data_IF_823101551586
#
_entry.id   IF_823101551586
#
_cell.length_a   1.000
_cell.length_b   1.000
_cell.length_c   1.000
_cell.angle_alpha   90.00
_cell.angle_beta   90.00
_cell.angle_gamma   90.00
#
_symmetry.space_group_name_H-M   'P 1'
#
loop_
_entity.id
_entity.type
_entity.pdbx_description
1 polymer ?
#
# COMPACT_ATOMS: atom_id res chain seq x y z
N UNK A 1 5.58 -13.47 5.43
CA UNK A 1 6.80 -13.86 4.22
C UNK A 1 7.95 -14.47 4.95
N UNK A 2 8.78 -14.98 4.54
CA UNK A 2 10.15 -14.95 4.70
C UNK A 2 10.06 -16.16 5.86
N UNK A 3 8.94 -17.02 5.71
CA UNK A 3 8.78 -18.25 7.12
C UNK A 3 8.33 -17.78 7.90
N UNK A 4 8.09 -16.54 8.42
CA UNK A 4 8.44 -15.94 9.94
C UNK A 4 10.27 -15.86 10.59
N UNK A 5 11.17 -15.87 9.56
CA UNK A 5 12.11 -15.38 9.52
C UNK A 5 12.47 -14.00 9.61
N UNK A 6 13.28 -13.02 10.67
CA UNK A 6 13.50 -11.83 10.13
C UNK A 6 14.63 -11.47 9.02
N UNK A 7 14.22 -11.31 8.28
CA UNK A 7 15.46 -11.10 7.30
C UNK A 7 15.49 -9.88 6.55
N UNK A 8 14.38 -8.69 6.54
CA UNK A 8 14.60 -7.60 6.61
C UNK A 8 15.01 -6.61 8.16
N UNK A 9 15.41 -5.81 8.33
CA UNK A 9 15.46 -4.87 9.17
C UNK A 9 14.68 -3.19 9.16
N UNK A 10 13.94 -2.49 10.23
CA UNK A 10 13.44 -1.51 9.77
C UNK A 10 14.25 -0.50 9.31
N UNK A 11 15.69 -0.45 9.75
CA UNK A 11 16.86 -0.04 9.67
C UNK A 11 17.78 0.10 8.25
N UNK A 12 17.22 -1.37 7.78
CA UNK A 12 17.46 -1.37 5.96
C UNK A 12 17.05 -0.32 5.39
N UNK A 13 15.82 -0.45 5.63
CA UNK A 13 14.71 0.58 4.76
C UNK A 13 14.77 1.97 4.55
N UNK A 14 14.63 2.15 3.30
CA UNK A 14 14.68 4.08 2.96
C UNK A 14 13.42 4.07 1.76
N UNK A 15 12.72 5.07 1.84
CA UNK A 15 11.58 5.19 1.79
C UNK A 15 12.23 5.66 -0.06
N UNK A 16 11.37 5.34 -1.07
CA UNK A 16 11.20 5.37 -2.64
C UNK A 16 10.31 6.35 -3.30
N UNK A 17 10.34 6.67 -3.96
CA UNK A 17 8.99 7.36 -4.91
C UNK A 17 7.73 6.17 -4.93
N UNK A 18 6.52 6.76 -5.16
CA UNK A 18 5.72 5.94 -4.93
C UNK A 18 4.64 5.41 -5.99
N UNK A 19 5.48 6.91 -6.64
CA UNK A 19 4.64 6.52 -8.16
C UNK A 19 5.28 6.81 -9.40
N UNK A 20 5.44 5.69 -10.46
CA UNK A 20 5.65 4.91 -11.63
C UNK A 20 5.19 5.66 -12.52
N UNK A 21 5.84 6.51 -13.29
CA UNK A 21 5.03 6.48 -14.35
C UNK A 21 5.45 6.21 -15.81
N UNK A 22 5.10 5.05 -16.15
CA UNK A 22 5.46 5.19 -17.32
C UNK A 22 4.76 5.41 -18.92
N UNK A 23 5.66 5.94 -19.40
CA UNK A 23 5.46 6.63 -21.39
C UNK A 23 5.91 5.24 -22.09
N UNK A 24 4.90 4.98 -23.22
CA UNK A 24 4.56 3.86 -23.81
C UNK A 24 4.92 4.58 -25.68
N UNK A 25 5.65 5.10 -26.14
CA UNK A 25 5.81 5.40 -27.60
C UNK A 25 5.07 4.61 -28.44
N UNK A 26 4.05 4.73 -29.32
CA UNK A 26 3.89 4.04 -30.34
C UNK A 26 3.67 4.80 -31.62
N UNK A 27 3.58 3.83 -32.77
CA UNK A 27 4.03 5.23 -34.00
C UNK A 27 3.24 6.15 -34.31
N UNK A 28 1.96 5.92 -33.45
CA UNK A 28 0.84 6.46 -34.08
C UNK A 28 0.29 7.53 -32.48
N UNK A 29 0.60 7.21 -31.10
CA UNK A 29 0.21 7.71 -30.14
C UNK A 29 0.99 7.48 -29.30
N UNK A 30 0.84 8.43 -27.74
CA UNK A 30 1.91 7.97 -26.81
C UNK A 30 0.80 7.91 -25.57
N UNK A 31 0.79 6.77 -24.99
CA UNK A 31 0.70 6.17 -23.81
C UNK A 31 1.06 6.20 -22.44
N UNK A 32 0.90 7.32 -21.74
CA UNK A 32 1.10 7.47 -20.61
C UNK A 32 0.53 6.34 -19.08
N UNK A 33 1.07 5.38 -18.54
CA UNK A 33 0.69 4.62 -17.69
C UNK A 33 1.39 5.12 -16.14
N UNK A 34 0.38 5.84 -15.56
CA UNK A 34 0.98 6.31 -14.03
C UNK A 34 0.23 4.89 -13.19
N UNK A 35 1.17 4.22 -12.68
CA UNK A 35 1.49 3.54 -11.40
C UNK A 35 1.76 3.92 -10.27
N UNK A 36 0.75 4.07 -8.84
CA UNK A 36 0.87 4.47 -7.86
C UNK A 36 0.88 3.27 -6.67
N UNK A 37 1.74 3.60 -5.66
CA UNK A 37 1.05 2.41 -4.36
C UNK A 37 1.25 3.35 -2.95
N UNK A 38 0.59 2.73 -1.96
CA UNK A 38 0.32 3.34 -0.77
C UNK A 38 1.96 3.60 -0.66
N UNK A 39 3.05 2.72 -0.22
CA UNK A 39 4.31 2.76 0.25
C UNK A 39 5.25 2.11 -0.84
N UNK A 40 6.45 2.83 -1.05
CA UNK A 40 7.68 1.49 -1.57
C UNK A 40 9.05 2.34 -0.30
N UNK A 41 9.46 1.25 -0.12
CA UNK A 41 10.55 1.26 0.25
C UNK A 41 11.95 0.12 -0.26
N UNK A 42 13.26 0.87 -0.18
CA UNK A 42 14.00 -0.02 -0.75
C UNK A 42 15.37 -0.48 0.30
N UNK A 43 15.45 -1.66 0.56
CA UNK A 43 16.29 -2.23 0.99
C UNK A 43 17.55 -1.92 1.22
N UNK A 44 18.39 -1.20 1.88
CA UNK A 44 19.70 -1.09 1.48
C UNK A 44 20.69 -2.02 2.00
N UNK A 45 21.88 -2.96 1.39
CA UNK A 45 22.43 -3.95 1.61
C UNK A 45 22.17 -4.24 3.07
N UNK A 46 21.86 -5.72 2.92
CA UNK A 46 22.13 -6.39 3.80
C UNK A 46 23.16 -7.62 4.10
N UNK A 47 24.22 -7.34 5.31
CA UNK A 47 25.81 -7.99 5.43
C UNK A 47 24.66 -9.85 5.79
N UNK A 48 23.67 -9.95 5.83
CA UNK A 48 23.43 -11.48 6.47
C UNK A 48 22.66 -12.35 5.16
N UNK A 49 22.92 -12.00 4.20
CA UNK A 49 22.34 -12.52 2.50
C UNK A 49 22.67 -12.07 2.02
N UNK A 50 23.21 -12.07 0.89
CA UNK A 50 24.35 -11.54 -0.60
C UNK A 50 23.16 -11.06 -1.10
N UNK A 51 21.61 -10.70 -1.04
CA UNK A 51 20.66 -9.80 -1.99
C UNK A 51 21.30 -7.88 -1.35
N UNK A 52 21.81 -7.52 -2.57
CA UNK A 52 22.47 -5.73 -2.00
C UNK A 52 21.24 -4.97 -2.00
N UNK A 53 19.76 -5.79 -2.42
CA UNK A 53 18.30 -4.80 -2.69
C UNK A 53 17.16 -5.54 -2.65
N UNK A 54 16.19 -4.89 -1.80
CA UNK A 54 15.24 -5.75 -2.35
C UNK A 54 13.84 -4.48 -2.15
N UNK A 55 13.56 -4.36 -3.10
CA UNK A 55 12.22 -3.32 -3.64
C UNK A 55 10.97 -3.92 -2.99
N UNK A 56 10.52 -3.19 -1.74
CA UNK A 56 9.27 -3.25 -0.45
C UNK A 56 8.08 -2.66 -1.43
N UNK A 57 7.00 -3.24 -2.10
CA UNK A 57 5.76 -2.36 -2.36
C UNK A 57 4.88 -2.84 -1.24
N UNK A 58 3.99 -1.99 -0.48
CA UNK A 58 2.69 -1.84 0.36
C UNK A 58 1.44 -1.36 -0.73
N UNK A 59 0.53 -1.83 -0.45
CA UNK A 59 -1.06 -1.49 -0.67
C UNK A 59 -2.16 -1.92 -0.01
N UNK A 60 -2.66 -0.61 0.57
CA UNK A 60 -3.56 -0.90 1.62
C UNK A 60 -4.81 -1.10 0.99
N UNK A 61 -5.79 -2.38 1.57
CA UNK A 61 -6.92 -2.26 0.58
C UNK A 61 -8.30 -2.51 1.33
N UNK A 62 -9.30 -1.50 1.56
CA UNK A 62 -10.17 -1.41 2.50
C UNK A 62 -11.30 -2.38 1.85
N UNK A 63 -11.49 -2.19 0.49
CA UNK A 63 -12.42 -3.04 -0.27
C UNK A 63 -11.79 -4.48 -1.26
N UNK A 64 -12.59 -5.22 -1.46
CA UNK A 64 -11.52 -6.07 -2.49
C UNK A 64 -11.78 -5.79 -3.94
N UNK A 65 -10.77 -5.64 -4.75
CA UNK A 65 -9.87 -5.69 -5.73
C UNK A 65 -9.78 -6.76 -6.29
N UNK A 66 -11.13 -7.17 -7.13
CA UNK A 66 -11.07 -7.92 -8.01
C UNK A 66 -9.92 -8.25 -8.78
N UNK A 67 -9.21 -7.56 -9.62
CA UNK A 67 -8.28 -7.15 -10.25
C UNK A 67 -6.80 -7.07 -9.99
N UNK A 68 -7.06 -7.69 -8.33
CA UNK A 68 -5.83 -7.39 -7.60
C UNK A 68 -4.34 -7.99 -7.97
N UNK A 69 -4.32 -9.07 -9.00
CA UNK A 69 -3.06 -10.09 -9.50
C UNK A 69 -2.68 -9.03 -10.38
N UNK A 70 -3.84 -8.17 -11.65
CA UNK A 70 -3.22 -7.62 -12.46
C UNK A 70 -2.90 -6.43 -12.33
N UNK A 71 -3.01 -5.41 -11.06
CA UNK A 71 -2.50 -4.29 -10.62
C UNK A 71 -1.63 -4.44 -10.50
N UNK A 72 -1.12 -5.48 -9.32
CA UNK A 72 0.39 -6.20 -8.81
C UNK A 72 1.41 -6.15 -9.87
N UNK A 73 1.17 -6.85 -10.55
CA UNK A 73 1.46 -7.26 -11.73
C UNK A 73 2.18 -5.60 -12.46
N UNK A 74 1.58 -5.07 -12.63
CA UNK A 74 1.85 -3.58 -13.41
C UNK A 74 2.64 -3.20 -12.23
N UNK A 75 2.29 -2.98 -11.09
CA UNK A 75 2.88 -1.86 -10.54
C UNK A 75 4.92 -2.75 -10.13
N UNK A 76 4.91 -4.07 -10.12
CA UNK A 76 6.08 -5.26 -10.26
C UNK A 76 6.52 -4.57 -11.79
N UNK A 77 5.97 -4.40 -12.73
CA UNK A 77 6.09 -4.04 -14.54
C UNK A 77 6.83 -2.86 -13.98
N UNK A 78 6.17 -2.11 -13.33
CA UNK A 78 6.66 -0.29 -13.73
C UNK A 78 7.74 -0.18 -13.07
N UNK A 79 8.42 -0.90 -12.07
CA UNK A 79 9.51 -0.97 -11.26
C UNK A 79 10.48 -1.86 -11.86
N UNK A 80 10.22 -2.83 -12.50
CA UNK A 80 11.40 -3.51 -13.50
C UNK A 80 11.50 -2.86 -14.55
N UNK A 81 10.53 -1.64 -15.54
CA UNK A 81 11.02 -1.42 -16.27
C UNK A 81 11.60 -0.11 -16.45
N UNK A 82 11.59 0.88 -15.24
CA UNK A 82 12.19 1.41 -14.88
C UNK A 82 13.91 1.19 -14.48
N UNK A 83 14.11 0.13 -13.86
CA UNK A 83 15.71 -0.26 -13.65
C UNK A 83 16.17 -0.97 -15.41
N UNK A 84 15.25 -0.94 -15.85
CA UNK A 84 15.40 -1.66 -17.33
C UNK A 84 15.82 0.10 -17.89
N UNK A 85 15.22 0.95 -17.70
CA UNK A 85 15.03 2.32 -18.73
C UNK A 85 16.28 2.40 -18.63
N UNK A 86 16.84 2.79 -16.92
CA UNK A 86 18.11 3.50 -16.48
C UNK A 86 19.20 2.66 -16.42
N UNK A 87 19.56 1.41 -16.91
CA UNK A 87 20.54 0.44 -17.49
C UNK A 87 20.59 1.28 -18.94
N UNK A 88 19.79 1.09 -19.80
CA UNK A 88 19.51 1.14 -21.23
C UNK A 88 20.52 2.59 -21.55
N UNK A 89 19.31 3.64 -20.46
CA UNK A 89 20.22 5.14 -20.95
C UNK A 89 21.77 5.27 -20.58
N UNK A 90 22.25 4.19 -19.28
CA UNK A 90 23.85 4.58 -19.07
C UNK A 90 24.77 3.44 -20.10
N UNK A 91 23.68 2.64 -20.71
CA UNK A 91 24.81 1.32 -21.51
C UNK A 91 24.57 2.08 -23.06
N UNK A 92 23.56 2.96 -23.57
CA UNK A 92 24.08 3.88 -24.80
C UNK A 92 25.20 5.22 -24.80
N UNK A 93 25.65 4.95 -23.78
CA UNK A 93 27.20 6.07 -23.42
C UNK A 93 28.01 5.21 -23.24
N UNK A 94 28.03 4.06 -22.94
CA UNK A 94 29.22 3.00 -22.67
C UNK A 94 30.09 2.51 -24.19
N UNK A 95 31.64 2.78 -24.00
CA UNK A 95 32.28 1.88 -25.31
C UNK A 95 32.53 0.31 -24.95
N UNK A 96 32.42 -0.10 -26.00
CA UNK A 96 32.84 -1.50 -25.84
C UNK A 96 31.83 -2.63 -25.59
N UNK A 97 30.44 -1.82 -25.66
CA UNK A 97 29.68 -3.18 -25.73
C UNK A 97 30.00 -3.65 -27.16
N UNK A 98 29.01 -5.49 -26.79
CA UNK A 98 28.48 -5.81 -27.96
C UNK A 98 28.04 -5.80 -28.48
N UNK A 99 27.23 -6.15 -29.93
CA UNK A 99 26.09 -5.85 -30.68
C UNK A 99 24.32 -6.46 -30.34
N UNK A 100 24.55 -7.33 -29.05
CA UNK A 100 23.88 -7.76 -28.49
C UNK A 100 23.28 -6.90 -27.13
N UNK A 101 24.18 -6.69 -26.32
CA UNK A 101 24.54 -5.69 -25.06
C UNK A 101 23.77 -4.27 -25.85
N UNK A 102 24.40 -3.84 -26.66
CA UNK A 102 23.72 -2.30 -27.41
C UNK A 102 22.52 -2.48 -27.90
N UNK A 103 21.83 -3.16 -28.60
CA UNK A 103 20.66 -3.67 -28.79
C UNK A 103 19.46 -4.10 -27.84
N UNK A 104 19.78 -4.38 -26.94
CA UNK A 104 19.05 -5.07 -25.96
C UNK A 104 19.12 -3.91 -24.65
N UNK A 105 20.36 -3.44 -25.03
CA UNK A 105 20.16 -2.11 -23.76
C UNK A 105 20.81 -2.66 -22.54
N UNK A 106 21.09 -3.70 -22.19
CA UNK A 106 21.87 -4.54 -21.35
C UNK A 106 22.99 -5.51 -21.50
N UNK A 107 23.60 -5.43 -20.21
CA UNK A 107 24.77 -6.58 -20.20
C UNK A 107 24.46 -7.94 -19.85
N UNK A 108 24.93 -9.21 -20.23
CA UNK A 108 24.75 -10.17 -19.71
C UNK A 108 24.72 -10.68 -17.99
N UNK A 109 25.55 -9.54 -18.01
CA UNK A 109 25.85 -9.75 -16.32
C UNK A 109 24.92 -8.64 -15.61
N UNK A 110 24.09 -7.91 -16.18
CA UNK A 110 23.24 -6.95 -15.55
C UNK A 110 22.07 -7.42 -14.67
N UNK A 111 21.95 -7.31 -13.80
CA UNK A 111 20.39 -8.03 -12.88
C UNK A 111 20.07 -7.18 -12.24
N UNK A 112 18.52 -7.23 -12.55
CA UNK A 112 17.32 -6.68 -11.72
C UNK A 112 17.43 -6.37 -10.16
N UNK A 113 17.23 -5.37 -9.30
CA UNK A 113 17.32 -5.52 -8.37
C UNK A 113 15.04 -6.04 -7.92
N UNK A 114 14.88 -7.08 -7.08
CA UNK A 114 14.10 -7.94 -6.91
C UNK A 114 12.84 -7.05 -6.17
N UNK A 115 11.52 -7.27 -6.87
CA UNK A 115 10.37 -6.21 -6.27
C UNK A 115 9.28 -7.31 -5.55
N UNK A 116 9.11 -6.70 -4.35
CA UNK A 116 8.14 -7.79 -3.28
C UNK A 116 7.03 -7.03 -2.97
N UNK A 117 5.87 -7.11 -3.91
CA UNK A 117 4.60 -6.09 -3.44
C UNK A 117 3.82 -6.70 -2.26
N UNK A 118 3.73 -6.29 -1.33
CA UNK A 118 2.55 -7.31 -0.07
C UNK A 118 1.29 -6.13 0.06
N UNK A 119 0.28 -6.88 -0.18
CA UNK A 119 -1.57 -6.30 -0.25
C UNK A 119 -1.70 -6.36 1.20
N UNK A 120 -2.39 -5.46 1.67
CA UNK A 120 -2.55 -5.80 3.43
C UNK A 120 -3.90 -5.23 3.08
N UNK A 121 -5.17 -6.22 3.20
CA UNK A 121 -6.54 -6.16 3.08
C UNK A 121 -6.81 -5.92 4.89
N UNK A 122 -7.66 -4.96 4.87
CA UNK A 122 -8.69 -4.46 6.11
C UNK A 122 -9.51 -4.34 5.99
N UNK A 123 -10.39 -5.05 4.83
CA UNK A 123 -12.04 -4.84 4.76
C UNK A 123 -12.65 -5.99 6.16
N UNK A 124 -13.94 -5.42 6.01
CA UNK A 124 -14.94 -6.56 7.10
C UNK A 124 -14.91 -8.02 6.30
N UNK A 125 -14.97 -7.62 5.23
CA UNK A 125 -15.81 -9.20 4.50
C UNK A 125 -14.14 -10.19 4.22
N UNK A 126 -14.20 -11.40 4.28
CA UNK A 126 -13.17 -12.05 3.93
C UNK A 126 -12.96 -12.18 2.28
N UNK A 127 -11.61 -12.32 1.94
CA UNK A 127 -11.20 -11.62 0.83
C UNK A 127 -11.97 -12.93 -0.17
N UNK A 128 -12.39 -12.59 -0.87
CA UNK A 128 -12.90 -13.68 -2.18
C UNK A 128 -12.77 -13.98 -3.57
N UNK A 129 -11.44 -12.72 -3.60
CA UNK A 129 -10.82 -12.16 -4.82
C UNK A 129 -9.68 -13.24 -5.26
N UNK A 130 -9.44 -13.20 -6.70
CA UNK A 130 -8.37 -14.21 -7.41
C UNK A 130 -7.01 -13.64 -6.32
N UNK A 131 -6.09 -14.65 -6.29
CA UNK A 131 -4.32 -14.32 -5.66
C UNK A 131 -3.68 -14.71 -6.23
N UNK A 132 -3.82 -15.08 -7.68
CA UNK A 132 -3.15 -15.18 -8.71
C UNK A 132 -3.86 -14.81 -9.92
N UNK A 133 -2.63 -14.31 -11.25
CA UNK A 133 -3.33 -14.13 -12.56
C UNK A 133 -4.37 -15.66 -12.71
N UNK A 134 -3.67 -16.89 -12.90
CA UNK A 134 -4.43 -17.93 -13.12
C UNK A 134 -5.70 -17.43 -12.63
N UNK A 135 -5.99 -17.53 -11.58
CA UNK A 135 -7.36 -17.58 -10.87
C UNK A 135 -8.52 -16.29 -11.45
N UNK A 136 -7.80 -15.66 -12.41
CA UNK A 136 -8.57 -14.38 -13.16
C UNK A 136 -8.91 -14.74 -14.47
N UNK A 137 -8.23 -16.16 -15.16
CA UNK A 137 -7.91 -16.84 -16.49
C UNK A 137 -8.82 -17.40 -16.72
N UNK A 138 -9.80 -17.84 -17.89
CA UNK A 138 -10.10 -19.00 -18.13
C UNK A 138 -8.92 -19.84 -18.98
N UNK A 139 -8.56 -20.43 -18.23
CA UNK A 139 -7.37 -21.46 -18.84
C UNK A 139 -7.82 -22.95 -19.33
N UNK A 140 -7.92 -23.12 -20.97
CA UNK A 140 -8.41 -24.59 -21.19
C UNK A 140 -7.03 -25.14 -20.53
N UNK A 141 -7.44 -26.85 -19.49
CA UNK A 141 -6.30 -27.47 -19.05
C UNK A 141 -5.26 -27.89 -19.60
N UNK A 142 -5.62 -27.98 -21.20
CA UNK A 142 -4.29 -28.56 -21.61
C UNK A 142 -3.50 -27.11 -22.08
N UNK A 143 -3.95 -26.46 -22.03
CA UNK A 143 -2.88 -24.97 -21.93
C UNK A 143 -2.06 -24.32 -20.96
N UNK A 144 -2.56 -25.04 -19.46
CA UNK A 144 -2.45 -24.20 -17.80
C UNK A 144 -0.93 -23.95 -18.04
N UNK A 145 0.02 -25.22 -18.33
CA UNK A 145 1.54 -25.00 -18.25
C UNK A 145 1.83 -24.38 -19.18
N UNK A 146 1.44 -23.23 -19.94
CA UNK A 146 2.34 -22.71 -20.85
C UNK A 146 1.75 -20.98 -20.48
N UNK A 147 0.65 -20.68 -19.60
CA UNK A 147 0.02 -19.71 -19.22
C UNK A 147 1.02 -19.14 -18.31
N UNK A 148 1.86 -18.34 -18.04
CA UNK A 148 2.47 -17.69 -16.52
C UNK A 148 1.60 -17.42 -15.74
N UNK A 149 1.44 -17.88 -14.59
CA UNK A 149 1.16 -17.34 -13.29
C UNK A 149 1.49 -16.13 -12.76
N UNK A 150 0.62 -14.79 -11.84
CA UNK A 150 1.93 -13.96 -11.13
C UNK A 150 0.70 -13.62 -9.98
N UNK A 151 1.40 -14.61 -8.55
CA UNK A 151 0.68 -14.36 -7.60
C UNK A 151 1.04 -13.52 -6.44
N UNK A 152 0.31 -12.72 -6.12
CA UNK A 152 0.21 -11.83 -4.89
C UNK A 152 1.00 -12.63 -3.36
N UNK A 153 1.25 -11.34 -2.43
CA UNK A 153 1.37 -11.96 -1.33
C UNK A 153 -0.07 -10.95 -0.63
N UNK A 154 -1.02 -11.86 -0.13
CA UNK A 154 -2.30 -11.15 0.55
C UNK A 154 -2.40 -11.39 2.18
N UNK A 155 -2.07 -10.42 2.89
CA UNK A 155 -2.50 -10.68 4.18
C UNK A 155 -4.05 -9.67 4.69
N UNK A 156 -4.45 -10.67 5.10
CA UNK A 156 -5.92 -10.04 5.43
C UNK A 156 -5.87 -9.83 6.91
N UNK A 157 -5.86 -8.59 7.57
CA UNK A 157 -5.06 -8.13 8.89
C UNK A 157 -6.64 -8.32 9.92
N UNK A 158 -7.52 -8.92 9.00
CA UNK A 158 -8.67 -9.39 10.34
C UNK A 158 -8.45 -11.17 10.63
N UNK A 159 -7.48 -11.69 9.91
CA UNK A 159 -6.74 -12.76 10.45
C UNK A 159 -5.55 -12.92 10.72
N UNK A 160 -4.84 -12.84 12.04
CA UNK A 160 -3.74 -12.76 12.53
C UNK A 160 -3.04 -14.25 12.86
N UNK A 161 -2.47 -14.58 11.44
CA UNK A 161 -1.91 -15.92 11.79
C UNK A 161 -0.14 -15.52 11.62
N UNK A 162 0.36 -14.20 11.40
CA UNK A 162 1.52 -14.09 11.29
C UNK A 162 2.57 -13.66 12.77
N UNK A 163 3.33 -14.63 11.88
CA UNK A 163 4.74 -14.32 12.74
C UNK A 163 5.23 -12.35 12.77
N UNK A 164 5.16 -11.85 13.66
CA UNK A 164 5.30 -10.70 13.71
C UNK A 164 6.27 -10.47 15.07
N UNK A 165 7.34 -10.24 14.71
CA UNK A 165 9.02 -9.54 15.82
C UNK A 165 8.86 -8.22 16.24
N UNK A 166 8.01 -6.88 15.81
CA UNK A 166 7.96 -6.17 16.07
C UNK A 166 6.75 -6.19 17.48
N UNK A 167 6.80 -5.24 18.51
CA UNK A 167 5.65 -5.14 19.21
C UNK A 167 4.93 -4.24 18.73
N UNK A 168 5.11 -3.14 18.22
CA UNK A 168 3.77 -2.31 17.45
C UNK A 168 3.31 -2.85 16.55
N UNK A 169 3.41 -3.68 15.57
CA UNK A 169 3.46 -4.55 14.29
C UNK A 169 2.36 -5.64 14.78
N UNK A 170 2.89 -6.30 16.09
CA UNK A 170 1.73 -6.91 17.02
C UNK A 170 0.68 -6.87 17.32
N UNK A 171 0.85 -5.34 18.01
CA UNK A 171 -0.15 -4.82 18.67
C UNK A 171 -1.66 -3.84 17.53
N UNK A 172 -0.31 -3.52 16.17
CA UNK A 172 -1.35 -3.06 15.26
C UNK A 172 -2.28 -4.13 14.35
N UNK A 173 -1.87 -5.38 14.66
CA UNK A 173 -2.58 -6.50 13.98
C UNK A 173 -3.41 -7.46 14.59
N UNK A 174 -3.21 -6.84 16.07
CA UNK A 174 -4.02 -7.76 16.76
C UNK A 174 -5.01 -6.97 16.96
N UNK A 175 -4.88 -5.34 17.19
CA UNK A 175 -6.35 -4.24 17.39
C UNK A 175 -7.22 -4.69 16.41
N UNK A 176 -6.53 -4.78 14.66
CA UNK A 176 -7.45 -5.47 13.74
C UNK A 176 -8.21 -6.35 13.56
N UNK A 177 -7.29 -7.37 14.14
CA UNK A 177 -7.88 -8.44 14.25
C UNK A 177 -9.32 -8.78 14.88
N UNK A 178 -9.11 -7.93 16.65
CA UNK A 178 -10.35 -7.89 17.16
C UNK A 178 -11.59 -6.89 16.65
N UNK A 179 -10.82 -5.94 15.61
CA UNK A 179 -11.66 -5.24 15.20
C UNK A 179 -12.56 -5.13 13.99
N UNK A 180 -11.78 -6.29 13.47
CA UNK A 180 -12.56 -6.74 11.74
C UNK A 180 -12.84 -8.32 12.52
N UNK A 181 -12.33 -9.05 13.63
CA UNK A 181 -13.05 -10.12 13.80
C UNK A 181 -14.52 -10.16 13.39
N UNK A 182 -15.02 -11.26 13.15
CA UNK A 182 -17.01 -11.58 12.52
C UNK A 182 -17.14 -12.39 13.92
N UNK A 183 -16.79 -13.23 15.06
CA UNK A 183 -16.88 -13.65 15.89
C UNK A 183 -17.73 -12.57 17.02
N UNK A 184 -18.47 -12.16 17.21
CA UNK A 184 -19.45 -11.84 18.43
C UNK A 184 -20.31 -10.62 17.89
N UNK A 185 -21.17 -10.37 18.52
CA UNK A 185 -22.03 -9.12 18.53
C UNK A 185 -20.85 -7.81 18.32
N UNK A 186 -21.21 -6.52 17.86
CA UNK A 186 -20.60 -5.49 17.34
C UNK A 186 -20.08 -4.51 18.64
N UNK A 187 -20.96 -4.96 19.56
CA UNK A 187 -21.13 -4.24 20.82
C UNK A 187 -19.52 -4.26 21.50
N UNK A 188 -19.16 -5.60 21.64
CA UNK A 188 -18.10 -6.18 22.63
C UNK A 188 -16.45 -6.19 21.63
N UNK A 189 -16.65 -6.10 20.43
CA UNK A 189 -15.12 -5.36 19.85
C UNK A 189 -14.69 -4.42 20.13
N UNK A 190 -15.28 -3.06 20.61
CA UNK A 190 -14.34 -2.32 21.11
C UNK A 190 -14.04 -2.01 22.43
N UNK A 191 -15.02 -2.67 23.43
CA UNK A 191 -14.45 -2.59 25.01
C UNK A 191 -13.31 -3.77 24.80
N UNK A 192 -13.64 -4.82 23.84
CA UNK A 192 -12.34 -5.51 24.01
C UNK A 192 -10.92 -4.43 23.44
N UNK A 193 -11.11 -3.87 22.38
CA UNK A 193 -9.61 -3.33 21.65
C UNK A 193 -9.52 -2.31 22.62
N UNK A 194 -9.91 -1.49 23.73
CA UNK A 194 -9.79 -0.72 24.88
C UNK A 194 -9.00 -1.29 25.63
N UNK A 195 -10.00 -2.49 26.38
CA UNK A 195 -9.17 -3.31 27.17
C UNK A 195 -7.66 -3.40 26.77
N UNK A 196 -7.85 -4.14 25.47
CA UNK A 196 -6.41 -4.36 24.72
C UNK A 196 -5.50 -3.34 25.10
N UNK A 197 -5.71 -2.02 24.52
CA UNK A 197 -4.77 -1.15 24.66
C UNK A 197 -3.77 -0.73 25.69
N UNK A 198 -5.28 -0.67 26.75
CA UNK A 198 -4.65 -0.59 27.99
C UNK A 198 -3.63 -1.80 28.79
N UNK A 199 -4.08 -2.47 28.68
CA UNK A 199 -3.23 -4.06 28.95
C UNK A 199 -2.22 -4.06 28.92
N UNK A 200 -2.22 -3.70 27.46
CA UNK A 200 -0.66 -4.03 26.71
C UNK A 200 0.37 -2.64 26.73
N UNK A 201 -0.59 -1.68 26.67
CA UNK A 201 0.18 0.03 26.78
C UNK A 201 0.74 0.25 25.74
N UNK A 202 -0.38 0.07 24.71
CA UNK A 202 0.12 0.18 22.89
C UNK A 202 0.71 1.37 22.77
N UNK A 203 1.12 1.82 21.45
CA UNK A 203 1.84 3.03 21.58
C UNK A 203 1.06 3.89 20.49
N UNK A 204 0.70 5.09 20.99
CA UNK A 204 0.29 5.90 20.36
C UNK A 204 -0.30 6.09 19.21
N UNK A 205 0.55 5.64 17.98
CA UNK A 205 0.89 5.73 16.51
C UNK A 205 0.13 4.56 16.30
N UNK A 206 0.38 3.44 17.07
CA UNK A 206 -0.16 2.33 16.50
C UNK A 206 -1.98 2.23 16.43
N UNK A 207 -2.09 3.07 17.64
CA UNK A 207 -3.80 3.23 18.33
C UNK A 207 -4.05 4.19 16.63
N UNK A 208 -3.60 5.30 16.68
CA UNK A 208 -3.90 6.19 15.40
C UNK A 208 -4.30 5.34 14.09
N UNK A 209 -2.87 4.73 13.77
CA UNK A 209 -3.22 3.57 12.42
C UNK A 209 -4.28 2.70 12.52
N UNK A 210 -4.78 2.32 13.60
CA UNK A 210 -5.94 1.41 13.65
C UNK A 210 -6.93 2.55 13.43
N UNK A 211 -6.74 3.59 14.08
CA UNK A 211 -8.25 4.23 14.25
C UNK A 211 -8.53 4.92 12.98
N UNK A 212 -7.68 5.02 12.64
CA UNK A 212 -7.10 5.68 10.85
C UNK A 212 -7.70 4.80 9.73
N UNK A 213 -7.36 3.53 10.14
CA UNK A 213 -7.55 2.18 9.19
C UNK A 213 -9.08 1.92 9.57
N UNK A 214 -9.84 2.16 10.20
CA UNK A 214 -11.18 1.43 10.75
C UNK A 214 -12.28 3.15 9.65
N UNK A 215 -11.92 4.02 9.50
CA UNK A 215 -12.06 4.79 8.59
C UNK A 215 -13.32 5.61 9.56
N UNK A 216 -13.00 6.02 11.12
CA UNK A 216 -14.06 7.12 11.81
C UNK A 216 -15.39 5.93 12.35
N UNK A 217 -15.05 4.85 12.13
CA UNK A 217 -15.78 3.48 13.37
C UNK A 217 -15.72 3.80 14.53
N UNK A 218 -14.51 3.89 14.50
CA UNK A 218 -14.22 4.10 15.82
C UNK A 218 -12.82 4.97 16.29
N UNK A 219 -13.04 5.94 16.98
CA UNK A 219 -12.65 7.06 17.64
C UNK A 219 -11.58 7.01 18.52
N UNK A 220 -10.27 7.45 17.93
CA UNK A 220 -8.69 7.60 18.75
C UNK A 220 -8.88 7.77 20.19
N UNK A 221 -9.86 8.80 20.53
CA UNK A 221 -9.60 8.93 21.88
C UNK A 221 -10.66 8.15 22.88
N UNK A 222 -11.28 7.38 22.19
CA UNK A 222 -12.03 6.11 22.94
C UNK A 222 -11.22 5.09 23.20
N UNK A 223 -10.31 5.02 22.22
CA UNK A 223 -8.92 3.31 22.74
C UNK A 223 -7.73 4.24 23.81
N UNK A 224 -7.62 5.86 23.48
CA UNK A 224 -6.83 6.19 24.59
C UNK A 224 -7.54 6.21 26.02
N UNK A 225 -8.62 6.40 26.23
CA UNK A 225 -9.35 6.73 27.30
C UNK A 225 -9.15 8.33 27.90
N UNK A 226 -10.23 8.81 28.49
CA UNK A 226 -10.12 10.44 29.11
C UNK A 226 -8.91 11.25 29.47
N UNK A 227 -7.62 10.61 29.48
CA UNK A 227 -7.07 11.07 30.19
C UNK A 227 -5.41 11.50 29.90
N UNK A 228 -5.70 12.06 28.24
CA UNK A 228 -4.86 12.32 27.46
C UNK A 228 -5.28 13.33 26.13
N UNK A 229 -6.34 14.19 26.15
CA UNK A 229 -7.13 14.57 25.36
C UNK A 229 -6.72 16.30 24.72
N UNK A 230 -5.38 16.50 24.72
CA UNK A 230 -4.78 17.76 24.27
C UNK A 230 -3.66 17.58 23.00
N UNK A 231 -3.16 16.33 22.99
CA UNK A 231 -2.75 16.16 21.49
C UNK A 231 -3.13 15.67 20.11
N UNK A 232 -4.85 15.59 20.10
CA UNK A 232 -5.68 15.07 19.49
C UNK A 232 -5.56 16.17 17.96
N UNK A 233 -5.49 17.01 18.45
CA UNK A 233 -6.26 18.34 17.27
C UNK A 233 -4.97 18.28 15.95
N UNK A 234 -3.94 18.49 16.21
CA UNK A 234 -3.12 18.52 15.64
C UNK A 234 -2.58 17.11 14.36
N UNK A 235 -2.79 15.88 15.03
CA UNK A 235 -2.82 14.50 13.81
C UNK A 235 -3.97 14.39 13.20
N UNK A 236 -5.48 14.69 14.25
CA UNK A 236 -6.23 14.91 13.24
C UNK A 236 -6.76 15.95 12.16
N UNK A 237 -6.07 16.99 12.02
CA UNK A 237 -6.01 18.23 11.25
C UNK A 237 -4.94 17.30 10.16
N UNK A 238 -3.76 16.66 10.21
CA UNK A 238 -2.82 16.04 9.15
C UNK A 238 -3.17 14.99 8.60
N UNK A 239 -3.99 14.60 9.51
CA UNK A 239 -4.80 13.13 9.00
C UNK A 239 -6.32 14.10 8.08
N UNK A 240 -6.45 14.51 8.46
CA UNK A 240 -8.24 15.35 7.67
C UNK A 240 -7.28 16.27 6.30
N UNK A 241 -6.38 16.50 6.20
CA UNK A 241 -5.37 17.14 5.53
C UNK A 241 -5.37 15.93 4.17
N UNK A 242 -4.71 15.11 4.28
CA UNK A 242 -4.12 13.79 3.67
C UNK A 242 -5.41 12.89 2.76
N UNK A 243 -6.48 13.18 3.99
CA UNK A 243 -7.48 12.56 3.24
C UNK A 243 -8.29 13.31 2.29
N UNK A 244 -8.58 15.03 2.69
CA UNK A 244 -9.04 15.81 2.01
C UNK A 244 -8.62 15.94 0.73
N UNK A 245 -7.01 15.58 0.58
CA UNK A 245 -6.22 15.51 -0.56
C UNK A 245 -6.61 14.71 -1.71
N UNK A 246 -6.99 13.34 -1.19
CA UNK A 246 -7.30 12.44 -2.14
C UNK A 246 -8.83 12.43 -2.47
N UNK A 247 -9.48 12.71 -1.56
CA UNK A 247 -10.79 13.34 -2.17
C UNK A 247 -11.27 14.33 -3.41
N UNK A 248 -10.49 15.33 -2.82
CA UNK A 248 -10.05 16.66 -3.98
C UNK A 248 -9.29 16.68 -5.43
N UNK A 249 -8.55 15.24 -5.07
CA UNK A 249 -7.55 15.03 -6.34
C UNK A 249 -8.78 14.27 -7.28
N UNK A 250 -8.97 13.06 -6.75
CA UNK A 250 -10.19 12.30 -7.00
C UNK A 250 -11.21 12.86 -7.81
N UNK A 251 -11.99 13.94 -6.77
CA UNK A 251 -12.88 14.58 -7.58
C UNK A 251 -12.74 15.47 -8.63
N UNK A 252 -11.01 15.89 -8.60
CA UNK A 252 -10.35 16.88 -10.06
C UNK A 252 -10.50 15.85 -11.08
N UNK A 253 -9.93 14.88 -11.11
CA UNK A 253 -10.14 13.72 -11.86
C UNK A 253 -11.37 13.04 -12.68
N UNK A 254 -12.06 13.13 -11.88
CA UNK A 254 -13.48 12.82 -12.09
C UNK A 254 -14.50 13.87 -12.76
N UNK A 255 -14.24 14.98 -12.58
CA UNK A 255 -14.74 16.32 -13.70
C UNK A 255 -16.02 16.91 -12.69
N UNK A 256 -15.95 16.64 -11.00
CA UNK A 256 -16.53 17.11 -10.24
C UNK A 256 -17.04 18.47 -9.97
N UNK A 257 -17.98 18.55 -9.66
CA UNK A 257 -18.18 20.43 -9.40
C UNK A 257 -17.45 20.71 -8.20
N UNK A 258 -16.87 22.05 -7.86
CA UNK A 258 -16.72 22.62 -6.50
C UNK A 258 -17.33 21.98 -5.07
N UNK A 259 -18.86 22.50 -5.37
CA UNK A 259 -19.68 21.96 -5.11
C UNK A 259 -19.78 20.26 -4.34
N UNK A 260 -20.12 19.29 -5.43
CA UNK A 260 -19.90 18.20 -5.19
C UNK A 260 -18.56 17.67 -4.30
N UNK A 261 -17.19 18.16 -4.67
CA UNK A 261 -15.92 18.12 -3.52
C UNK A 261 -16.73 18.16 -2.15
N UNK A 262 -16.40 19.52 -2.06
CA UNK A 262 -17.38 19.86 -0.72
C UNK A 262 -17.84 18.94 0.05
N UNK A 263 -19.31 18.99 -0.85
CA UNK A 263 -20.22 18.06 0.08
C UNK A 263 -19.52 16.79 0.60
N UNK A 264 -19.10 16.07 -0.69
CA UNK A 264 -17.84 14.74 -0.45
C UNK A 264 -17.00 15.08 0.94
N UNK A 265 -16.13 16.42 1.41
CA UNK A 265 -15.32 16.72 2.15
C UNK A 265 -15.76 16.15 3.57
N UNK A 266 -16.90 17.43 3.50
CA UNK A 266 -17.72 17.57 4.75
C UNK A 266 -18.69 16.19 5.28
N UNK A 267 -19.05 14.94 4.07
CA UNK A 267 -19.37 13.68 4.76
C UNK A 267 -18.30 12.68 4.88
N UNK A 268 -17.62 12.51 4.48
CA UNK A 268 -16.55 11.65 4.71
C UNK A 268 -15.52 12.39 5.90
N UNK A 269 -15.39 13.52 6.26
CA UNK A 269 -14.14 13.69 7.39
C UNK A 269 -15.22 13.98 8.36
N UNK A 270 -16.32 14.15 7.92
CA UNK A 270 -17.40 14.58 8.97
C UNK A 270 -17.21 16.33 9.91
N UNK A 271 -16.70 16.90 8.78
CA UNK A 271 -16.36 18.34 9.22
C UNK A 271 -17.67 19.52 8.33
N UNK A 272 -17.35 20.55 9.48
CA UNK A 272 -18.22 21.51 8.77
C UNK A 272 -18.14 22.34 7.28
N UNK A 273 -18.73 22.47 6.74
CA UNK A 273 -18.63 23.64 5.43
C UNK A 273 -17.53 24.45 5.48
N UNK A 274 -17.76 25.29 6.30
CA UNK A 274 -16.39 26.13 6.49
C UNK A 274 -14.68 25.56 6.71
N UNK A 275 -14.78 24.26 7.09
CA UNK A 275 -13.80 23.21 7.66
C UNK A 275 -13.18 22.47 6.12
N UNK A 276 -14.10 22.42 5.54
CA UNK A 276 -14.34 21.73 4.05
C UNK A 276 -13.51 22.58 3.11
N UNK A 277 -14.16 23.97 3.14
CA UNK A 277 -13.59 25.00 2.33
C UNK A 277 -12.49 25.27 2.63
N UNK A 278 -11.62 25.35 4.11
CA UNK A 278 -10.38 25.59 4.09
C UNK A 278 -9.71 24.53 3.86
N UNK A 279 -9.73 23.16 3.68
CA UNK A 279 -9.19 22.27 3.04
C UNK A 279 -9.28 21.75 1.68
N UNK A 280 -10.01 22.43 1.10
CA UNK A 280 -9.64 22.68 -0.21
C UNK A 280 -8.98 23.44 -0.73
N UNK A 281 -9.04 24.96 -0.10
CA UNK A 281 -7.89 26.15 -0.31
C UNK A 281 -6.78 25.70 -0.54
N UNK A 282 -6.82 24.85 0.93
CA UNK A 282 -5.04 24.49 0.98
C UNK A 282 -4.05 23.40 0.09
N UNK A 283 -5.43 23.01 -1.21
CA UNK A 283 -4.84 21.66 -1.84
C UNK A 283 -5.17 22.26 -3.53
N UNK A 284 -5.87 23.28 -3.97
CA UNK A 284 -5.59 24.35 -5.24
C UNK A 284 -4.43 24.59 -5.49
#
# INVERSE_FOLDING_TARGET
LFNGNKVIKPEELEDMDTEESLVLEHKEYIQSIVAARDNVKIRKKSTTYDAEFVILGLEGQECIHYAMPLRVMGYDYSTYKKQYDDNAAKRKKEKGLTEDEYLSGMKKTDKFIPVITIVIYYGEKPWDGAVSLHGMLNIPKAMETFVNDYKIHLVEAGKNNLVLHNVNNQDLFNLLEILLSRSGRTDGKKEKAIDYTRKHKVDKAVIMTVAGTMNGKIDYNELIGEGEKGMVSVFQETWNEGEAKGIIEMGNDFGLSEEDILARLQKKLNVSLQKAQELSLIHI
#
